data_IF_115356430125
#
_entry.id   IF_115356430125
#
_cell.length_a   1.000
_cell.length_b   1.000
_cell.length_c   1.000
_cell.angle_alpha   90.00
_cell.angle_beta   90.00
_cell.angle_gamma   90.00
#
_symmetry.space_group_name_H-M   'P 1'
#
loop_
_entity.id
_entity.type
_entity.pdbx_description
1 polymer ?
#
# COMPACT_ATOMS: atom_id res chain seq x y z
N UNK A 1 -5.90 7.63 12.25
CA UNK A 1 -5.82 6.79 13.20
C UNK A 1 -3.89 6.60 13.87
N UNK A 2 -3.07 7.02 13.04
CA UNK A 2 -1.97 6.95 13.57
C UNK A 2 -1.30 8.64 14.10
N UNK A 3 -2.09 9.09 13.54
CA UNK A 3 -1.27 11.48 13.67
C UNK A 3 -0.74 11.14 15.32
N UNK A 4 -1.19 10.23 16.13
CA UNK A 4 -0.53 10.24 17.96
C UNK A 4 0.71 9.31 18.03
N UNK A 5 0.56 8.49 16.98
CA UNK A 5 2.11 7.35 17.54
C UNK A 5 3.14 7.57 17.19
N UNK A 6 4.24 7.62 17.82
CA UNK A 6 5.47 7.98 17.99
C UNK A 6 5.86 7.33 16.26
N UNK A 7 6.56 8.38 15.87
CA UNK A 7 7.07 6.87 14.94
C UNK A 7 8.64 6.91 14.94
N UNK A 8 8.72 6.52 16.15
CA UNK A 8 10.24 6.15 16.70
C UNK A 8 10.06 4.68 17.27
N UNK A 9 9.34 4.41 17.95
CA UNK A 9 8.59 3.26 19.00
C UNK A 9 8.99 1.82 17.25
N UNK A 10 9.18 0.66 18.16
CA UNK A 10 9.13 -0.55 17.11
C UNK A 10 7.85 -1.29 16.84
N UNK A 11 7.58 -0.28 15.90
CA UNK A 11 5.99 -0.59 15.29
C UNK A 11 6.04 -2.00 14.04
N UNK A 12 6.88 -2.31 13.93
CA UNK A 12 7.39 -3.45 12.60
C UNK A 12 5.95 -4.51 13.20
N UNK A 13 6.39 -5.22 13.56
CA UNK A 13 5.57 -6.31 14.22
C UNK A 13 3.98 -5.58 13.68
N UNK A 14 3.50 -4.79 14.75
CA UNK A 14 1.88 -4.40 14.77
C UNK A 14 1.47 -3.26 13.68
N UNK A 15 2.60 -2.50 12.99
CA UNK A 15 1.96 -2.57 11.91
C UNK A 15 1.41 -3.52 10.58
N UNK A 16 2.45 -4.17 10.60
CA UNK A 16 2.57 -5.58 9.61
C UNK A 16 0.86 -6.03 10.00
N UNK A 17 0.44 -6.64 11.34
CA UNK A 17 -0.37 -6.84 11.43
C UNK A 17 -2.08 -6.04 10.83
N UNK A 18 -2.22 -4.86 10.85
CA UNK A 18 -2.80 -3.60 10.55
C UNK A 18 -2.85 -3.68 8.86
N UNK A 19 -1.76 -4.01 8.30
CA UNK A 19 -1.49 -3.88 6.59
C UNK A 19 -2.25 -5.16 6.39
N UNK A 20 -1.65 -6.25 7.08
CA UNK A 20 -2.45 -7.88 6.42
C UNK A 20 -4.09 -7.41 6.93
N UNK A 21 -4.45 -7.17 7.69
CA UNK A 21 -6.09 -6.96 8.19
C UNK A 21 -6.65 -5.75 6.52
N UNK A 22 -5.81 -4.73 6.08
CA UNK A 22 -6.12 -3.91 5.38
C UNK A 22 -6.07 -4.45 4.05
N UNK A 23 -5.11 -5.47 3.73
CA UNK A 23 -4.66 -6.06 2.23
C UNK A 23 -6.00 -7.11 2.29
N UNK A 24 -6.31 -8.12 3.62
CA UNK A 24 -7.37 -8.68 2.74
C UNK A 24 -8.78 -8.04 3.23
N UNK A 25 -9.31 -7.31 3.38
CA UNK A 25 -10.31 -5.86 3.42
C UNK A 25 -10.24 -5.43 1.55
N UNK A 26 -8.89 -5.16 1.21
CA UNK A 26 -8.78 -4.53 -0.20
C UNK A 26 -8.97 -5.82 -1.47
N UNK A 27 -8.14 -6.72 -0.68
CA UNK A 27 -9.17 -7.94 -2.25
C UNK A 27 -10.28 -8.32 -1.67
N UNK A 28 -10.81 -8.38 -0.73
CA UNK A 28 -12.41 -9.22 -0.53
C UNK A 28 -13.47 -7.71 -1.15
N UNK A 29 -13.34 -6.64 -1.17
CA UNK A 29 -13.81 -5.36 -1.27
C UNK A 29 -13.47 -4.26 -1.93
N UNK A 30 -12.76 -4.40 -2.96
CA UNK A 30 -12.33 -3.69 -4.33
C UNK A 30 -13.49 -3.10 -4.71
N UNK A 31 -14.19 -3.31 -5.00
CA UNK A 31 -15.78 -3.24 -5.92
C UNK A 31 -15.97 -1.98 -5.10
N UNK A 32 -16.16 -2.03 -4.08
CA UNK A 32 -16.84 -0.83 -3.63
C UNK A 32 -16.10 0.32 -2.90
N UNK A 33 -16.09 1.45 -3.61
CA UNK A 33 -15.51 2.33 -4.04
C UNK A 33 -14.81 3.20 -2.53
N UNK A 34 -15.93 2.87 -1.48
CA UNK A 34 -15.27 3.34 -0.18
C UNK A 34 -14.59 2.97 0.83
N UNK A 35 -14.56 1.40 0.69
CA UNK A 35 -14.32 0.55 0.94
C UNK A 35 -12.11 1.07 0.36
N UNK A 36 -12.32 0.80 -1.22
CA UNK A 36 -11.26 0.95 -1.72
C UNK A 36 -10.34 2.16 -1.12
N UNK A 37 -11.27 3.46 -1.42
CA UNK A 37 -10.73 4.80 -0.85
C UNK A 37 -10.04 4.71 0.75
N UNK A 38 -11.03 4.06 1.65
CA UNK A 38 -10.37 4.03 2.86
C UNK A 38 -9.26 3.00 2.92
N UNK A 39 -9.13 2.13 2.07
CA UNK A 39 -7.60 0.84 2.27
C UNK A 39 -6.79 2.13 1.28
N UNK A 40 -6.79 2.49 0.44
CA UNK A 40 -5.60 3.71 -0.11
C UNK A 40 -5.26 4.34 1.08
N UNK A 41 -5.69 5.24 1.78
CA UNK A 41 -6.10 6.48 2.63
C UNK A 41 -5.24 5.70 3.40
N UNK A 42 -5.37 4.65 4.02
CA UNK A 42 -4.89 3.98 5.66
C UNK A 42 -3.21 3.95 4.66
N UNK A 43 -3.40 2.68 3.65
CA UNK A 43 -1.53 3.10 3.25
C UNK A 43 -1.03 4.05 3.17
N UNK A 44 -1.40 5.18 2.39
CA UNK A 44 -1.07 6.57 2.61
C UNK A 44 -0.24 6.95 3.66
N UNK A 45 -1.28 6.86 5.03
CA UNK A 45 -0.97 7.53 6.22
C UNK A 45 0.01 6.39 6.71
N UNK A 46 -0.16 4.99 6.48
CA UNK A 46 1.38 4.41 7.15
C UNK A 46 2.26 4.92 6.21
N UNK A 47 2.44 5.11 4.93
CA UNK A 47 3.88 5.45 4.51
C UNK A 47 4.42 6.99 4.76
N UNK A 48 3.42 7.39 5.22
CA UNK A 48 3.74 9.09 5.44
C UNK A 48 4.62 8.85 6.95
N UNK A 49 3.40 8.30 7.60
CA UNK A 49 3.81 8.42 9.43
C UNK A 49 5.29 7.54 9.25
N UNK A 50 5.73 6.34 8.48
CA UNK A 50 5.95 5.53 9.16
C UNK A 50 7.20 5.53 8.33
N UNK A 51 8.65 6.48 7.68
CA UNK A 51 8.80 6.72 6.75
C UNK A 51 10.04 5.91 6.36
N UNK A 52 10.71 5.35 7.47
CA UNK A 52 11.65 4.64 7.74
C UNK A 52 11.42 2.86 7.32
N UNK A 53 10.53 2.50 7.83
CA UNK A 53 9.77 1.41 7.94
C UNK A 53 9.64 1.39 5.81
N UNK A 54 8.67 2.12 5.41
CA UNK A 54 8.54 2.12 4.16
C UNK A 54 9.68 2.56 3.17
N UNK A 55 10.67 3.28 4.07
CA UNK A 55 11.73 3.22 2.95
C UNK A 55 12.86 1.78 2.77
N UNK A 56 12.53 1.03 3.55
CA UNK A 56 13.66 -0.46 3.58
C UNK A 56 12.45 -1.19 3.25
N UNK A 57 11.64 -1.58 3.19
CA UNK A 57 10.30 -2.73 2.83
C UNK A 57 9.26 -2.87 3.20
N UNK A 58 8.65 -1.67 3.71
CA UNK A 58 7.34 -1.69 3.65
C UNK A 58 6.43 -1.47 2.54
N UNK A 59 6.88 -1.17 1.77
CA UNK A 59 5.71 -1.47 0.41
C UNK A 59 6.06 -3.17 -0.26
N UNK A 60 7.00 -3.78 0.14
CA UNK A 60 6.55 -4.89 0.18
C UNK A 60 5.72 -5.84 0.63
N UNK A 61 5.08 -5.41 1.56
CA UNK A 61 4.17 -5.68 2.80
C UNK A 61 2.64 -5.67 1.93
N UNK A 62 2.66 -4.49 0.65
CA UNK A 62 0.93 -4.29 0.40
C UNK A 62 1.27 -3.80 -1.13
N UNK A 63 2.46 -3.63 -1.72
CA UNK A 63 2.14 -3.73 -3.66
C UNK A 63 1.91 -5.25 -3.89
N UNK A 64 2.07 -6.15 -3.91
CA UNK A 64 1.71 -7.42 -4.88
C UNK A 64 0.25 -7.57 -4.23
N UNK A 65 -0.48 -7.17 -3.11
CA UNK A 65 -2.15 -6.60 -2.84
C UNK A 65 -2.29 -5.66 -3.55
N UNK A 66 -2.36 -4.46 -4.28
CA UNK A 66 -3.32 -3.55 -4.88
C UNK A 66 -2.81 -3.38 -6.30
N UNK A 67 -1.56 -4.52 -6.35
CA UNK A 67 -0.86 -4.61 -7.89
C UNK A 67 -2.24 -6.42 -8.84
N UNK A 68 -2.68 -6.89 -7.48
CA UNK A 68 -3.59 -8.37 -7.73
C UNK A 68 -4.74 -7.39 -7.91
N UNK A 69 -5.03 -6.47 -7.23
CA UNK A 69 -6.43 -5.92 -6.62
C UNK A 69 -6.53 -5.33 -8.07
N UNK A 70 -5.90 -4.16 -8.29
CA UNK A 70 -5.40 -4.19 -10.16
C UNK A 70 -5.50 -4.68 -11.10
N UNK A 71 -4.80 -6.11 -11.47
CA UNK A 71 -5.11 -6.75 -12.37
C UNK A 71 -6.20 -7.49 -12.67
N UNK A 72 -7.21 -7.76 -11.66
CA UNK A 72 -8.34 -8.38 -11.80
C UNK A 72 -9.35 -7.52 -11.77
N UNK A 73 -9.01 -6.62 -11.09
CA UNK A 73 -10.75 -4.95 -11.84
C UNK A 73 -10.24 -4.68 -12.97
N UNK A 74 -10.03 -4.66 -13.74
CA UNK A 74 -9.63 -3.74 -15.00
C UNK A 74 -10.44 -3.11 -15.94
N UNK A 75 -11.63 -3.51 -15.79
CA UNK A 75 -12.77 -2.88 -15.84
C UNK A 75 -13.61 -1.78 -15.21
N UNK A 76 -12.68 -1.51 -14.18
CA UNK A 76 -13.71 -0.64 -13.12
C UNK A 76 -12.14 0.32 -13.43
N UNK A 77 -13.01 1.69 -13.67
CA UNK A 77 -11.85 2.86 -14.57
C UNK A 77 -11.99 3.63 -13.20
N UNK A 78 -12.49 3.70 -12.16
CA UNK A 78 -12.51 4.51 -10.35
C UNK A 78 -11.43 3.76 -10.04
N UNK A 79 -11.56 2.36 -9.68
CA UNK A 79 -10.69 1.85 -9.23
C UNK A 79 -9.11 1.84 -9.70
N UNK A 80 -8.93 1.92 -11.23
CA UNK A 80 -7.79 2.44 -11.63
C UNK A 80 -6.82 3.58 -11.37
N UNK A 81 -7.88 4.44 -11.79
CA UNK A 81 -7.25 5.67 -11.53
C UNK A 81 -7.14 5.93 -9.74
N UNK A 82 -8.18 5.24 -8.73
CA UNK A 82 -7.73 5.66 -7.49
C UNK A 82 -6.17 4.67 -7.36
N UNK A 83 -5.73 3.71 -7.44
CA UNK A 83 -4.78 3.10 -7.33
C UNK A 83 -3.49 3.93 -8.04
N UNK A 84 -3.49 4.29 -9.19
CA UNK A 84 -2.71 5.27 -10.28
C UNK A 84 -1.85 6.30 -9.12
N UNK A 85 -3.57 7.61 -8.65
CA UNK A 85 -3.05 8.32 -7.59
C UNK A 85 -1.74 7.93 -6.54
N UNK A 86 -2.50 6.71 -5.74
CA UNK A 86 -2.05 6.31 -4.38
C UNK A 86 -0.70 6.20 -4.97
N UNK A 87 0.03 5.21 -6.36
CA UNK A 87 1.39 5.22 -6.70
C UNK A 87 2.21 6.53 -6.91
N UNK A 88 1.43 7.40 -7.58
CA UNK A 88 1.98 8.33 -7.78
C UNK A 88 2.51 9.21 -6.26
N UNK A 89 1.60 9.04 -5.30
CA UNK A 89 1.79 9.53 -3.81
C UNK A 89 2.99 9.17 -3.42
N UNK A 90 2.63 7.64 -3.39
CA UNK A 90 3.92 6.47 -2.85
C UNK A 90 5.28 7.12 -3.28
N UNK A 91 5.44 7.35 -4.96
CA UNK A 91 6.80 8.13 -5.64
C UNK A 91 7.22 9.05 -5.03
N UNK A 92 5.78 9.80 -4.85
CA UNK A 92 6.28 11.80 -4.38
C UNK A 92 7.53 11.31 -3.11
N UNK A 93 6.54 10.99 -2.22
CA UNK A 93 6.88 10.35 -0.78
C UNK A 93 8.33 9.62 -0.94
N UNK A 94 8.62 8.68 -1.39
CA UNK A 94 10.10 7.91 -0.98
C UNK A 94 11.02 7.77 -2.28
N UNK A 95 10.42 8.25 -3.63
CA UNK A 95 11.40 8.00 -4.69
C UNK A 95 11.98 6.80 -5.25
N UNK A 96 13.17 6.60 -5.07
CA UNK A 96 14.28 5.47 -5.16
C UNK A 96 13.67 4.54 -4.62
N UNK A 97 13.87 4.73 -3.45
CA UNK A 97 13.35 3.50 -2.37
C UNK A 97 12.11 2.73 -3.10
N UNK A 98 10.89 3.50 -3.30
CA UNK A 98 9.61 2.72 -3.39
C UNK A 98 9.62 2.19 -5.04
N UNK A 99 10.49 2.58 -5.73
CA UNK A 99 11.18 2.16 -7.49
C UNK A 99 11.69 0.72 -7.57
N UNK A 100 12.75 0.50 -6.27
CA UNK A 100 13.25 -0.62 -5.68
C UNK A 100 12.18 -1.48 -5.36
N UNK A 101 11.49 -0.97 -4.53
CA UNK A 101 10.56 -2.05 -3.73
C UNK A 101 9.56 -2.66 -4.55
N UNK A 102 9.16 -1.90 -5.34
CA UNK A 102 7.98 -1.67 -6.57
C UNK A 102 8.60 -3.11 -7.40
N UNK A 103 9.69 -3.31 -7.92
CA UNK A 103 10.08 -4.24 -9.21
C UNK A 103 10.57 -5.48 -7.95
N UNK A 104 10.83 -5.44 -6.68
CA UNK A 104 10.84 -6.57 -5.96
C UNK A 104 9.89 -7.57 -5.57
N UNK A 105 8.82 -6.65 -5.75
CA UNK A 105 7.31 -7.20 -5.55
C UNK A 105 6.74 -7.54 -6.69
N UNK A 106 6.83 -7.23 -7.68
CA UNK A 106 6.43 -7.84 -9.22
C UNK A 106 7.83 -9.04 -9.66
N UNK A 107 8.94 -9.14 -9.41
CA UNK A 107 9.87 -9.81 -9.43
C UNK A 107 8.88 -11.42 -8.92
N UNK A 108 8.69 -11.36 -7.60
CA UNK A 108 7.80 -12.94 -7.36
C UNK A 108 6.67 -13.01 -8.26
N UNK A 109 6.17 -12.76 -9.08
CA UNK A 109 5.80 -12.89 -9.82
C UNK A 109 5.78 -13.05 -11.53
N UNK A 110 6.82 -13.00 -11.86
CA UNK A 110 7.81 -13.73 -12.93
C UNK A 110 7.92 -15.07 -12.81
N UNK A 111 8.67 -15.68 -11.77
CA UNK A 111 9.40 -17.02 -11.45
C UNK A 111 7.96 -18.06 -11.95
#
# INVERSE_FOLDING_TARGET
MFQKMTSTFPWSTDLQLFLNVYNGTLVLHAEDTTVLRQCLAFYLQCSYQFKMIFSVNGYLSILPTIIRVYHSNQHNNILKQAIEFTFKQFYIMHRTPFILQMFGSIANYID
#
